data_IF_233435353029
#
_entry.id   IF_233435353029
#
_cell.length_a   1.000
_cell.length_b   1.000
_cell.length_c   1.000
_cell.angle_alpha   90.00
_cell.angle_beta   90.00
_cell.angle_gamma   90.00
#
_symmetry.space_group_name_H-M   'P 1'
#
loop_
_entity.id
_entity.type
_entity.pdbx_description
1 polymer ?
#
# COMPACT_ATOMS: atom_id res chain seq x y z
N UNK A 1 5.30 6.61 -3.80
CA UNK A 1 5.38 6.46 -2.19
C UNK A 1 4.20 7.44 -1.91
N UNK A 2 3.66 6.69 -0.44
CA UNK A 2 2.83 7.08 -0.10
C UNK A 2 2.90 7.40 1.51
N UNK A 3 3.17 9.03 1.67
CA UNK A 3 3.38 9.28 3.75
C UNK A 3 2.13 8.83 4.41
N UNK A 4 3.34 8.34 5.64
CA UNK A 4 2.00 7.69 6.49
C UNK A 4 0.75 8.54 7.12
N UNK A 5 0.54 9.99 6.80
CA UNK A 5 -0.15 10.50 6.73
C UNK A 5 -1.41 10.22 5.82
N UNK A 6 -1.49 9.94 4.55
CA UNK A 6 -2.23 9.22 3.53
C UNK A 6 -2.78 8.04 4.13
N UNK A 7 -1.87 7.59 4.44
CA UNK A 7 -2.42 6.04 4.83
C UNK A 7 -3.55 5.88 5.45
N UNK A 8 -3.55 6.68 6.87
CA UNK A 8 -4.65 6.97 8.19
C UNK A 8 -5.87 7.33 7.04
N UNK A 9 -5.90 7.98 6.23
CA UNK A 9 -7.40 8.76 6.13
C UNK A 9 -7.65 8.16 4.34
N UNK A 10 -6.88 7.59 3.67
CA UNK A 10 -7.09 7.31 2.44
C UNK A 10 -6.92 8.38 1.30
N UNK A 11 -6.39 8.47 0.20
CA UNK A 11 -6.37 9.38 -1.00
C UNK A 11 -7.02 8.94 -2.32
N UNK A 12 -7.48 10.25 -2.38
CA UNK A 12 -7.61 10.34 -3.99
C UNK A 12 -6.65 11.02 -5.06
N UNK A 13 -5.97 10.16 -5.68
CA UNK A 13 -4.67 10.77 -6.46
C UNK A 13 -4.93 10.70 -7.79
N UNK A 14 -4.33 11.57 -8.75
CA UNK A 14 -4.66 11.74 -9.93
C UNK A 14 -3.18 11.70 -10.66
N UNK A 15 -3.16 10.26 -11.95
CA UNK A 15 -2.20 10.05 -12.66
C UNK A 15 -1.79 10.34 -14.07
N UNK A 16 -0.76 10.89 -14.80
CA UNK A 16 -0.77 10.60 -15.97
C UNK A 16 -0.06 9.66 -16.20
N UNK A 17 -0.76 9.01 -17.03
CA UNK A 17 -0.20 7.55 -17.42
C UNK A 17 0.04 7.60 -18.77
N UNK A 18 1.12 7.22 -19.72
CA UNK A 18 1.79 6.78 -20.60
C UNK A 18 1.16 5.47 -20.66
N UNK A 19 0.33 5.28 -22.00
CA UNK A 19 -0.41 4.03 -22.39
C UNK A 19 -0.68 3.96 -23.74
N UNK A 20 -1.33 3.00 -24.31
CA UNK A 20 -2.12 2.77 -25.54
C UNK A 20 -3.43 3.22 -24.76
N UNK A 21 -4.22 4.30 -25.43
CA UNK A 21 -5.42 4.81 -25.34
C UNK A 21 -5.97 5.02 -27.13
N UNK A 22 -7.46 4.66 -26.66
CA UNK A 22 -8.21 4.46 -28.08
C UNK A 22 -7.69 5.59 -29.08
N UNK A 23 -7.98 5.64 -30.06
CA UNK A 23 -7.98 6.29 -31.35
C UNK A 23 -8.59 7.24 -31.43
N UNK A 24 -8.42 8.63 -31.17
CA UNK A 24 -9.59 9.73 -31.38
C UNK A 24 -9.73 9.84 -32.97
N UNK A 25 -9.03 9.32 -33.50
CA UNK A 25 -10.04 9.51 -35.01
C UNK A 25 -10.28 8.38 -36.02
N UNK A 26 -10.57 7.42 -35.27
CA UNK A 26 -11.15 6.10 -35.93
C UNK A 26 -12.05 5.90 -34.66
N UNK A 27 -12.07 6.35 -33.38
CA UNK A 27 -12.84 5.57 -32.39
C UNK A 27 -12.42 4.03 -32.40
N UNK A 28 -11.00 3.57 -32.43
CA UNK A 28 -10.84 1.95 -31.55
C UNK A 28 -10.93 1.18 -32.97
N UNK A 29 -11.65 1.92 -33.95
CA UNK A 29 -12.67 0.54 -35.48
C UNK A 29 -10.81 0.55 -36.26
N UNK A 30 -9.68 0.96 -36.08
CA UNK A 30 -8.63 1.09 -37.24
C UNK A 30 -8.83 1.26 -38.61
N UNK A 31 -10.30 1.67 -38.44
CA UNK A 31 -10.94 2.22 -39.96
C UNK A 31 -11.43 3.43 -40.21
N UNK A 32 -10.48 3.62 -41.31
CA UNK A 32 -10.48 5.35 -41.88
C UNK A 32 -12.34 5.41 -42.27
N UNK A 33 -13.29 6.28 -41.75
CA UNK A 33 -14.34 6.62 -41.78
C UNK A 33 -15.32 5.40 -41.81
N UNK A 34 -17.09 5.78 -41.28
CA UNK A 34 -17.64 4.89 -41.76
C UNK A 34 -18.01 3.91 -41.96
N UNK A 35 -17.09 3.49 -43.03
CA UNK A 35 -17.34 2.44 -44.43
C UNK A 35 -15.95 1.77 -44.42
N UNK A 36 -14.81 1.85 -43.82
CA UNK A 36 -13.63 1.57 -43.45
C UNK A 36 -13.34 -0.02 -43.61
N UNK A 37 -14.51 -0.75 -42.65
CA UNK A 37 -14.47 -2.24 -42.42
C UNK A 37 -15.85 -2.74 -42.93
N UNK A 38 -15.06 -4.08 -43.61
CA UNK A 38 -16.22 -5.07 -44.28
C UNK A 38 -16.21 -6.18 -43.89
N UNK A 39 -17.65 -7.09 -43.55
CA UNK A 39 -17.73 -8.33 -43.13
C UNK A 39 -16.61 -9.25 -44.08
N UNK A 40 -16.06 -9.94 -43.22
CA UNK A 40 -15.46 -10.68 -43.43
C UNK A 40 -15.73 -11.87 -44.55
N UNK A 41 -15.33 -12.00 -45.89
CA UNK A 41 -15.57 -12.94 -46.61
C UNK A 41 -15.40 -14.67 -46.65
N UNK A 42 -14.68 -14.82 -45.98
CA UNK A 42 -14.07 -15.86 -45.26
C UNK A 42 -15.06 -16.88 -44.24
N UNK A 43 -15.54 -16.24 -43.32
CA UNK A 43 -16.53 -16.42 -42.07
C UNK A 43 -17.42 -15.49 -41.86
N UNK A 44 -18.16 -14.75 -42.89
CA UNK A 44 -19.54 -14.08 -42.89
C UNK A 44 -19.71 -13.13 -41.86
N UNK A 45 -18.63 -13.02 -41.44
CA UNK A 45 -18.76 -12.24 -40.31
C UNK A 45 -19.07 -13.17 -38.71
N UNK A 46 -18.97 -14.53 -38.80
CA UNK A 46 -18.57 -15.13 -37.74
C UNK A 46 -17.46 -14.79 -36.73
N UNK A 47 -16.38 -14.79 -37.23
CA UNK A 47 -14.83 -14.84 -36.60
C UNK A 47 -14.59 -16.20 -36.77
N UNK A 48 -14.73 -17.65 -36.83
CA UNK A 48 -14.64 -18.49 -36.72
C UNK A 48 -15.04 -19.25 -38.25
N UNK A 49 -14.24 -20.53 -38.50
CA UNK A 49 -14.45 -21.08 -39.51
C UNK A 49 -14.57 -22.58 -39.12
N UNK A 50 -15.30 -23.84 -39.22
CA UNK A 50 -15.71 -24.50 -39.30
C UNK A 50 -14.90 -25.23 -40.07
N UNK A 51 -13.90 -26.58 -39.43
CA UNK A 51 -13.12 -27.55 -40.05
C UNK A 51 -13.51 -28.97 -39.87
N UNK A 52 -13.82 -29.54 -41.31
CA UNK A 52 -14.21 -31.06 -40.61
C UNK A 52 -13.36 -31.75 -40.90
N UNK A 53 -12.61 -32.65 -39.90
CA UNK A 53 -11.52 -33.81 -40.26
C UNK A 53 -11.93 -34.87 -40.13
N UNK A 54 -11.82 -35.68 -41.19
CA UNK A 54 -11.49 -37.18 -41.02
C UNK A 54 -10.91 -37.75 -39.91
N UNK A 55 -11.27 -38.44 -38.53
CA UNK A 55 -10.22 -39.37 -37.81
C UNK A 55 -10.64 -40.99 -37.57
N UNK A 56 -10.02 -41.51 -37.31
CA UNK A 56 -9.93 -42.96 -37.17
C UNK A 56 -11.27 -43.32 -36.25
N UNK A 57 -11.92 -42.34 -35.11
CA UNK A 57 -13.19 -42.64 -34.86
C UNK A 57 -14.29 -41.80 -35.29
N UNK A 58 -13.83 -41.16 -36.87
CA UNK A 58 -15.27 -40.73 -37.46
C UNK A 58 -14.57 -39.18 -37.97
N UNK A 59 -16.04 -38.47 -38.22
CA UNK A 59 -15.77 -37.20 -38.78
C UNK A 59 -15.97 -36.26 -37.57
N UNK A 60 -14.78 -35.52 -37.60
CA UNK A 60 -14.67 -34.58 -36.16
C UNK A 60 -14.68 -32.96 -36.37
N UNK A 61 -16.02 -32.59 -36.24
CA UNK A 61 -15.90 -30.47 -36.84
C UNK A 61 -15.00 -30.05 -35.37
N UNK A 62 -14.02 -29.29 -35.93
CA UNK A 62 -13.51 -28.06 -35.53
C UNK A 62 -13.46 -26.81 -35.73
N UNK A 63 -14.21 -25.89 -35.05
CA UNK A 63 -14.08 -24.38 -35.00
C UNK A 63 -12.65 -24.23 -34.49
N UNK A 64 -12.36 -23.41 -35.33
CA UNK A 64 -10.56 -22.43 -35.37
C UNK A 64 -10.72 -21.03 -35.57
N UNK A 65 -10.53 -20.21 -35.34
CA UNK A 65 -9.60 -18.79 -35.48
C UNK A 65 -10.47 -18.75 -36.78
N UNK A 66 -10.90 -17.69 -37.29
CA UNK A 66 -11.15 -17.26 -39.18
C UNK A 66 -9.62 -16.98 -39.17
N UNK A 67 -8.38 -17.68 -40.19
CA UNK A 67 -7.12 -17.01 -40.82
C UNK A 67 -7.11 -15.64 -41.12
N UNK A 68 -8.04 -15.41 -41.79
CA UNK A 68 -8.54 -14.07 -42.58
C UNK A 68 -8.92 -12.57 -41.52
N UNK A 69 -9.66 -12.95 -40.98
CA UNK A 69 -9.81 -11.84 -40.24
C UNK A 69 -9.09 -11.45 -38.69
N UNK A 70 -8.69 -13.19 -38.04
CA UNK A 70 -8.45 -13.27 -36.52
C UNK A 70 -8.97 -13.30 -35.68
N UNK A 71 -10.42 -13.56 -36.12
CA UNK A 71 -11.54 -13.53 -35.08
C UNK A 71 -12.40 -12.62 -35.05
N UNK A 72 -12.05 -11.75 -35.56
CA UNK A 72 -12.75 -10.15 -36.01
C UNK A 72 -14.20 -9.73 -35.97
N UNK A 73 -14.46 -10.72 -37.23
CA UNK A 73 -15.58 -10.84 -38.63
C UNK A 73 -15.05 -10.37 -39.42
N UNK A 74 -14.78 -8.84 -39.72
CA UNK A 74 -14.54 -8.41 -40.13
C UNK A 74 -12.79 -7.68 -40.94
N UNK A 75 -12.80 -7.02 -41.71
CA UNK A 75 -11.23 -7.12 -42.46
C UNK A 75 -11.27 -5.08 -42.96
N UNK A 76 -10.26 -5.01 -42.72
CA UNK A 76 -9.97 -3.48 -42.57
C UNK A 76 -9.47 -3.12 -43.52
N UNK A 77 -10.52 -2.43 -44.86
CA UNK A 77 -10.06 -1.61 -46.56
C UNK A 77 -9.24 -0.51 -46.32
N UNK A 78 -9.76 0.63 -45.48
CA UNK A 78 -8.89 1.58 -45.40
C UNK A 78 -8.33 1.63 -44.03
N UNK A 79 -6.76 1.64 -44.04
CA UNK A 79 -6.65 1.66 -42.77
C UNK A 79 -6.30 3.39 -42.33
N UNK A 80 -6.67 3.66 -41.01
CA UNK A 80 -6.90 4.72 -40.37
C UNK A 80 -5.30 4.96 -40.19
N UNK A 81 -5.13 6.65 -40.20
CA UNK A 81 -3.48 6.78 -40.66
C UNK A 81 -2.82 7.22 -39.40
N UNK A 82 -3.72 7.83 -38.43
CA UNK A 82 -3.09 8.02 -36.95
C UNK A 82 -2.40 6.79 -36.40
N UNK A 83 -3.54 5.54 -36.44
CA UNK A 83 -3.12 4.00 -35.88
C UNK A 83 -2.77 3.22 -36.85
N UNK A 84 -2.33 3.50 -37.89
CA UNK A 84 -1.78 2.42 -38.92
C UNK A 84 -2.95 1.19 -38.88
N UNK A 85 -4.45 1.46 -38.52
CA UNK A 85 -5.42 -0.15 -38.49
C UNK A 85 -5.50 -0.70 -37.23
N UNK A 86 -4.29 -0.29 -36.40
CA UNK A 86 -4.48 -1.03 -34.89
C UNK A 86 -5.46 -0.20 -33.98
N UNK A 87 -6.49 0.69 -34.10
CA UNK A 87 -7.48 1.41 -33.19
C UNK A 87 -6.72 2.03 -32.38
N UNK A 88 -5.55 1.81 -31.27
CA UNK A 88 -4.88 2.64 -30.74
C UNK A 88 -3.68 2.91 -30.88
N UNK A 89 -3.27 4.48 -29.94
CA UNK A 89 -2.30 4.87 -30.29
C UNK A 89 -1.62 5.18 -28.72
N UNK A 90 -0.06 5.33 -28.79
CA UNK A 90 0.64 5.66 -27.93
C UNK A 90 0.08 6.80 -26.94
N UNK A 91 -0.55 7.32 -25.85
CA UNK A 91 -0.78 8.45 -25.73
C UNK A 91 -0.68 8.39 -24.06
N UNK A 92 -0.90 9.88 -23.87
CA UNK A 92 -1.19 10.07 -22.23
C UNK A 92 -2.87 9.91 -21.35
N UNK A 93 -3.26 9.41 -20.67
CA UNK A 93 -4.64 9.03 -20.09
C UNK A 93 -4.18 9.60 -18.47
N UNK A 94 -5.07 10.98 -18.32
CA UNK A 94 -5.49 10.88 -16.95
C UNK A 94 -6.01 9.60 -15.76
N UNK A 95 -5.49 9.01 -14.84
CA UNK A 95 -6.90 8.06 -14.23
C UNK A 95 -6.38 8.66 -12.87
N UNK A 96 -7.47 8.39 -12.23
CA UNK A 96 -7.76 8.81 -10.97
C UNK A 96 -7.87 7.80 -9.91
N UNK A 97 -7.07 7.80 -9.19
CA UNK A 97 -6.91 6.42 -8.28
C UNK A 97 -7.16 6.72 -6.85
N UNK A 98 -8.67 6.07 -6.02
CA UNK A 98 -8.80 6.29 -4.83
C UNK A 98 -8.02 4.90 -3.92
N UNK A 99 -7.17 5.74 -3.13
CA UNK A 99 -5.91 4.40 -2.04
C UNK A 99 -7.07 4.56 -0.59
N UNK A 100 -7.56 3.16 -0.37
CA UNK A 100 -8.14 3.17 0.70
C UNK A 100 -7.34 3.64 1.89
N UNK A 101 -7.79 4.26 3.54
CA UNK A 101 -7.28 3.87 4.59
C UNK A 101 -6.70 2.41 4.68
N UNK A 102 -5.74 3.00 5.36
CA UNK A 102 -5.09 1.34 5.87
C UNK A 102 -4.26 0.45 5.08
N UNK A 103 -4.15 0.99 3.47
CA UNK A 103 -3.08 0.16 3.44
C UNK A 103 -1.92 -0.41 3.10
N UNK A 104 -1.10 -1.17 2.64
CA UNK A 104 -0.05 -1.56 3.80
C UNK A 104 0.88 -1.53 2.57
N UNK A 105 2.29 -1.82 2.50
CA UNK A 105 3.40 -1.33 1.45
C UNK A 105 2.89 -3.10 0.60
N UNK A 106 3.29 -3.76 -0.56
CA UNK A 106 3.02 -4.44 -1.51
C UNK A 106 1.74 -4.74 -1.63
N UNK A 107 0.40 -4.29 -1.07
CA UNK A 107 -0.84 -4.16 -1.57
C UNK A 107 -0.84 -3.61 -3.04
N UNK A 108 -1.60 -4.61 -3.92
CA UNK A 108 -2.23 -3.97 -5.15
C UNK A 108 -3.43 -3.89 -5.18
N UNK A 109 -3.49 -2.30 -5.55
CA UNK A 109 -4.74 -1.93 -6.23
C UNK A 109 -5.36 -2.28 -7.52
N UNK A 110 -6.51 -2.73 -7.98
CA UNK A 110 -6.45 -3.17 -9.18
C UNK A 110 -8.04 -2.00 -9.56
N UNK A 111 -7.66 -1.35 -11.04
CA UNK A 111 -7.93 -0.61 -11.54
C UNK A 111 -8.86 -1.14 -12.80
N UNK A 112 -10.10 -1.79 -12.90
CA UNK A 112 -10.51 -2.40 -14.01
C UNK A 112 -10.85 -1.33 -15.10
N UNK A 113 -10.70 -1.96 -16.29
CA UNK A 113 -10.24 -1.55 -17.56
C UNK A 113 -9.51 -0.04 -17.90
N UNK A 114 -8.53 0.60 -16.86
CA UNK A 114 -7.98 1.64 -16.82
C UNK A 114 -6.41 0.95 -17.49
N UNK A 115 -6.15 -0.47 -17.58
CA UNK A 115 -4.93 -0.54 -18.18
C UNK A 115 -4.89 0.39 -19.87
N UNK A 116 -4.01 -0.84 -20.82
CA UNK A 116 -3.92 -0.15 -22.34
C UNK A 116 -5.43 -0.43 -23.27
N UNK A 117 -5.73 0.22 -23.40
CA UNK A 117 -6.97 -0.14 -24.35
C UNK A 117 -6.78 -0.79 -25.59
N UNK A 118 -7.72 -2.14 -25.47
CA UNK A 118 -7.51 -3.51 -26.49
C UNK A 118 -7.52 -2.57 -28.19
N UNK A 119 -6.80 -3.69 -29.14
CA UNK A 119 -7.26 -3.38 -30.52
C UNK A 119 -8.55 -3.41 -31.08
N UNK A 120 -8.94 -2.91 -31.92
CA UNK A 120 -10.40 -3.01 -32.50
C UNK A 120 -11.76 -2.51 -31.82
N UNK A 121 -11.18 -1.95 -30.43
CA UNK A 121 -12.56 -2.03 -29.96
C UNK A 121 -12.74 -2.99 -28.50
N UNK A 122 -11.13 -3.96 -28.94
CA UNK A 122 -11.33 -4.55 -27.45
C UNK A 122 -11.18 -4.69 -26.55
N UNK A 123 -12.00 -5.03 -25.34
CA UNK A 123 -11.52 -4.99 -23.92
C UNK A 123 -10.24 -4.96 -23.10
N UNK A 124 -10.40 -3.25 -22.65
CA UNK A 124 -9.41 -2.97 -22.43
C UNK A 124 -8.76 -3.60 -20.92
N UNK A 125 -7.34 -3.81 -20.68
CA UNK A 125 -6.72 -4.35 -19.45
C UNK A 125 -6.88 -3.50 -18.57
N UNK A 126 -6.75 -4.30 -17.10
CA UNK A 126 -6.66 -3.21 -15.91
C UNK A 126 -5.36 -2.72 -15.69
N UNK A 127 -5.51 -1.60 -14.91
CA UNK A 127 -4.47 -0.82 -14.75
C UNK A 127 -3.95 -1.71 -12.89
N UNK A 128 -2.50 -2.01 -12.35
CA UNK A 128 -2.48 -2.68 -11.23
C UNK A 128 -1.52 -1.20 -10.70
N UNK A 129 -1.58 -0.87 -8.93
CA UNK A 129 -0.87 0.39 -8.71
C UNK A 129 -0.62 -0.71 -7.51
N UNK A 130 1.07 -1.03 -7.77
CA UNK A 130 1.66 -1.09 -6.42
C UNK A 130 1.62 -0.19 -5.22
N UNK A 131 1.25 -0.57 -4.02
CA UNK A 131 2.08 0.29 -2.74
C UNK A 131 3.22 0.49 -2.49
N UNK A 132 3.78 1.63 -2.54
CA UNK A 132 4.97 1.41 -1.93
C UNK A 132 4.78 2.83 -0.51
N UNK A 133 5.27 2.51 1.21
CA UNK A 133 5.21 2.82 2.26
C UNK A 133 6.53 3.71 1.70
N UNK A 134 6.49 5.10 2.04
CA UNK A 134 7.04 5.76 2.68
C UNK A 134 7.34 5.76 4.67
N UNK A 135 9.07 5.80 4.72
CA UNK A 135 9.10 5.27 6.45
C UNK A 135 8.92 6.50 6.59
N UNK A 136 7.83 6.05 7.92
CA UNK A 136 8.11 7.61 8.91
C UNK A 136 9.29 7.52 9.46
N UNK A 137 9.65 8.83 10.16
CA UNK A 137 10.78 9.22 10.72
C UNK A 137 10.73 8.61 12.14
N UNK A 138 9.75 8.80 12.73
CA UNK A 138 9.94 8.25 14.45
C UNK A 138 8.71 7.21 14.30
N UNK A 139 8.05 7.14 13.36
CA UNK A 139 6.78 5.80 14.03
C UNK A 139 7.35 4.86 13.07
N UNK A 140 7.31 3.52 13.44
CA UNK A 140 7.43 2.26 12.93
C UNK A 140 5.96 1.58 12.88
N UNK A 141 5.62 1.30 11.37
CA UNK A 141 4.41 -0.05 11.50
C UNK A 141 4.72 -1.03 11.92
N UNK A 142 3.60 -2.01 12.82
CA UNK A 142 3.43 -3.31 12.74
C UNK A 142 1.78 -3.75 12.55
N UNK A 143 2.10 -4.11 11.19
CA UNK A 143 1.17 -4.28 10.85
C UNK A 143 -0.42 -3.12 10.76
N UNK A 144 -1.72 -3.14 11.89
CA UNK A 144 -2.20 -1.78 11.84
C UNK A 144 -1.67 -0.79 13.53
N UNK A 145 -0.63 -1.65 13.91
CA UNK A 145 -0.79 -1.01 15.01
C UNK A 145 0.73 0.06 14.86
N UNK A 146 1.43 0.88 15.46
CA UNK A 146 2.23 1.63 15.51
C UNK A 146 3.45 1.87 16.48
N UNK A 147 4.64 2.02 16.42
CA UNK A 147 5.23 1.76 17.86
C UNK A 147 6.11 3.08 17.80
N UNK A 148 6.26 4.12 18.64
CA UNK A 148 7.19 4.63 19.03
C UNK A 148 7.97 4.72 20.28
N UNK A 149 9.41 4.95 20.23
CA UNK A 149 10.33 5.24 21.06
C UNK A 149 10.23 6.18 22.03
N UNK A 150 9.79 6.44 23.65
CA UNK A 150 9.46 7.66 23.74
C UNK A 150 11.15 7.55 24.73
N UNK A 151 11.83 8.89 24.31
CA UNK A 151 13.17 8.65 25.55
C UNK A 151 13.11 10.02 26.12
N UNK A 152 12.58 9.27 27.70
CA UNK A 152 12.12 10.47 28.48
C UNK A 152 13.92 10.83 29.22
N UNK A 153 13.71 11.83 30.25
CA UNK A 153 15.21 12.32 30.81
C UNK A 153 14.69 11.24 32.10
N UNK A 154 16.14 11.00 33.16
CA UNK A 154 15.82 10.38 34.57
C UNK A 154 14.74 11.28 35.31
N UNK A 155 14.92 12.31 35.29
CA UNK A 155 14.24 13.23 36.42
C UNK A 155 12.85 13.08 35.91
N UNK A 156 12.07 13.01 34.82
CA UNK A 156 11.05 12.97 34.45
C UNK A 156 10.26 11.73 34.33
N UNK A 157 11.36 10.39 34.32
CA UNK A 157 11.07 8.71 34.46
C UNK A 157 10.10 8.85 35.99
N UNK A 158 11.84 9.23 36.94
CA UNK A 158 11.49 9.32 38.37
C UNK A 158 10.15 10.14 38.70
N UNK A 159 9.79 11.41 38.62
CA UNK A 159 9.10 12.33 38.79
C UNK A 159 7.89 12.17 38.72
N UNK A 160 7.76 11.75 37.14
CA UNK A 160 6.46 11.90 36.53
C UNK A 160 6.25 12.91 36.09
N UNK A 161 5.33 13.37 35.29
CA UNK A 161 5.22 14.78 34.30
C UNK A 161 3.62 14.17 32.92
N UNK A 162 3.69 15.43 32.16
CA UNK A 162 3.26 15.37 31.20
C UNK A 162 4.39 15.40 29.93
N UNK A 163 4.13 14.20 28.82
CA UNK A 163 5.00 14.54 27.77
C UNK A 163 4.15 14.12 26.48
N UNK A 164 4.28 15.17 25.14
CA UNK A 164 3.73 15.26 24.18
C UNK A 164 4.68 14.47 23.27
N UNK A 165 4.01 13.16 22.96
CA UNK A 165 4.58 12.33 21.79
C UNK A 165 3.89 12.66 20.10
N UNK A 166 4.00 11.97 19.21
CA UNK A 166 3.66 12.15 17.79
C UNK A 166 2.80 10.94 17.61
N UNK A 167 1.79 11.56 16.87
CA UNK A 167 0.42 10.57 16.54
C UNK A 167 0.43 10.57 15.20
N UNK A 168 -0.19 9.76 13.97
CA UNK A 168 -0.59 9.68 12.73
C UNK A 168 -1.48 11.51 13.04
N UNK A 169 -2.35 11.54 13.93
CA UNK A 169 -2.80 12.98 13.36
C UNK A 169 -2.59 13.85 13.85
N UNK A 170 -1.38 14.17 14.13
CA UNK A 170 -0.44 14.96 15.08
C UNK A 170 -0.02 14.64 16.91
N UNK A 171 -0.22 15.34 17.62
CA UNK A 171 0.39 15.16 18.74
C UNK A 171 -0.59 14.62 20.04
N UNK A 172 -0.41 13.73 20.50
CA UNK A 172 -1.09 13.56 22.07
C UNK A 172 0.27 13.73 23.00
N UNK A 173 -0.82 14.57 24.44
CA UNK A 173 -0.21 14.61 25.50
C UNK A 173 -0.48 12.95 26.46
N UNK A 174 0.29 12.65 27.00
CA UNK A 174 0.67 11.21 27.59
C UNK A 174 1.20 11.12 29.18
N UNK A 175 0.67 11.07 29.90
CA UNK A 175 0.94 11.23 31.38
C UNK A 175 1.87 9.98 31.86
N UNK A 176 2.92 10.32 32.68
CA UNK A 176 4.24 9.58 32.65
C UNK A 176 3.91 8.94 34.23
N UNK A 177 3.52 8.38 35.02
CA UNK A 177 3.48 7.94 36.54
C UNK A 177 5.12 7.69 36.98
N UNK A 178 5.55 8.59 38.07
CA UNK A 178 6.40 8.55 38.81
C UNK A 178 7.38 7.05 39.27
N UNK A 179 8.11 7.11 38.55
CA UNK A 179 9.09 5.80 39.28
C UNK A 179 8.92 5.10 37.77
N UNK A 180 8.43 5.44 36.94
CA UNK A 180 8.16 4.47 35.07
C UNK A 180 9.70 4.09 34.92
N UNK A 181 9.91 2.60 35.05
CA UNK A 181 11.02 2.03 34.54
C UNK A 181 10.82 2.26 32.97
N UNK A 182 12.26 2.19 32.84
CA UNK A 182 12.67 1.86 31.02
C UNK A 182 11.91 0.39 30.57
N UNK A 183 12.08 0.32 29.20
CA UNK A 183 10.77 -0.58 28.69
C UNK A 183 9.43 -1.22 28.62
N UNK A 184 9.39 -0.41 29.59
CA UNK A 184 7.50 -0.28 30.02
C UNK A 184 7.20 0.22 28.65
N UNK A 185 5.99 -0.35 28.24
CA UNK A 185 5.23 -0.12 26.99
C UNK A 185 3.87 0.67 27.60
N UNK A 186 3.53 1.69 27.08
CA UNK A 186 2.05 2.54 27.07
C UNK A 186 1.42 2.10 25.62
N UNK A 187 0.23 1.33 26.09
CA UNK A 187 -0.78 1.43 24.48
C UNK A 187 -1.65 2.91 24.80
N UNK A 188 -1.81 3.29 23.78
CA UNK A 188 -2.79 4.11 23.54
C UNK A 188 -3.80 3.64 22.33
N UNK A 189 -4.96 3.14 22.71
CA UNK A 189 -5.46 2.09 22.17
C UNK A 189 -6.27 3.48 20.96
N UNK A 190 -6.82 2.65 19.77
CA UNK A 190 -6.87 3.22 18.34
C UNK A 190 -6.53 4.42 17.75
N UNK A 191 -5.35 4.69 18.09
CA UNK A 191 -3.69 5.65 18.02
C UNK A 191 -3.39 4.78 16.94
N UNK A 192 -3.32 3.59 15.97
CA UNK A 192 -2.98 3.42 14.71
C UNK A 192 -3.54 3.42 13.77
N UNK A 193 -2.89 2.65 12.90
CA UNK A 193 -3.47 2.94 11.25
C UNK A 193 -4.65 1.79 11.13
N UNK A 194 -5.88 2.32 10.42
CA UNK A 194 -6.94 1.69 10.12
C UNK A 194 -6.23 0.80 9.45
N UNK A 195 -7.52 -0.77 10.24
CA UNK A 195 -7.07 -2.05 9.57
C UNK A 195 -8.11 -2.11 8.39
N UNK A 196 -7.69 -3.00 7.51
CA UNK A 196 -8.57 -3.26 6.03
C UNK A 196 -8.51 -4.94 5.92
N UNK A 197 -9.23 -5.41 5.09
CA UNK A 197 -9.73 -6.75 4.93
C UNK A 197 -9.63 -7.09 3.65
N UNK A 198 -8.86 -8.23 2.97
CA UNK A 198 -8.89 -8.49 1.20
C UNK A 198 -9.44 -7.61 0.64
N UNK A 199 -10.85 -7.00 1.10
CA UNK A 199 -11.71 -6.64 0.60
C UNK A 199 -11.94 -5.45 0.25
N UNK A 200 -10.92 -4.18 0.78
CA UNK A 200 -10.65 -2.96 1.36
C UNK A 200 -11.93 -2.28 2.20
N UNK A 201 -12.20 -3.39 3.25
CA UNK A 201 -13.19 -2.88 4.19
C UNK A 201 -12.54 -2.35 5.69
N UNK A 202 -12.70 -1.39 5.99
CA UNK A 202 -12.20 -1.16 7.75
C UNK A 202 -12.81 -2.30 8.99
N UNK A 203 -11.85 -2.37 9.38
CA UNK A 203 -12.11 -4.05 10.48
C UNK A 203 -11.99 -3.50 11.84
N UNK A 204 -11.39 -2.07 11.44
CA UNK A 204 -11.13 -1.19 13.21
C UNK A 204 -9.85 -0.51 12.82
N UNK A 205 -9.55 0.06 14.21
CA UNK A 205 -7.94 0.84 14.20
C UNK A 205 -7.13 0.32 15.00
N UNK A 206 -5.39 -0.19 14.79
CA UNK A 206 -4.90 -0.26 15.69
C UNK A 206 -4.46 0.59 16.99
N UNK A 207 -3.31 0.07 17.45
CA UNK A 207 -3.51 0.52 18.31
C UNK A 207 -2.04 1.63 18.48
N UNK A 208 -1.67 2.71 19.37
CA UNK A 208 -0.15 3.40 19.44
C UNK A 208 0.53 3.10 20.74
N UNK A 209 1.90 2.02 20.14
CA UNK A 209 2.68 1.32 21.28
C UNK A 209 3.60 1.77 21.55
N UNK A 210 3.85 3.11 22.66
CA UNK A 210 5.38 4.05 23.49
C UNK A 210 6.23 3.47 24.14
N UNK A 211 7.08 2.47 23.41
CA UNK A 211 8.03 1.70 24.26
C UNK A 211 8.66 3.08 25.02
N UNK A 212 9.18 2.92 26.38
CA UNK A 212 9.56 3.89 27.01
C UNK A 212 11.20 3.93 27.14
N UNK A 213 12.04 4.31 26.90
CA UNK A 213 13.35 4.33 27.19
C UNK A 213 14.08 5.40 27.88
N UNK A 214 15.37 5.39 28.96
CA UNK A 214 15.77 6.54 29.55
C UNK A 214 16.71 7.43 29.21
N UNK A 215 17.21 8.69 28.97
CA UNK A 215 18.38 8.81 28.70
C UNK A 215 18.92 9.19 30.03
N UNK A 216 20.57 8.36 29.75
CA UNK A 216 21.41 8.69 30.90
C UNK A 216 22.31 9.89 30.33
N UNK A 217 22.44 10.85 30.89
CA UNK A 217 23.20 11.91 29.95
C UNK A 217 24.86 11.11 29.70
N UNK A 218 25.63 11.50 28.70
CA UNK A 218 26.95 10.86 28.89
C UNK A 218 28.01 11.77 29.58
N UNK A 219 27.79 13.22 29.60
CA UNK A 219 28.77 14.62 29.87
C UNK A 219 27.91 15.02 31.11
N UNK A 220 28.52 15.25 32.30
CA UNK A 220 28.00 15.92 33.47
C UNK A 220 28.74 16.80 33.65
N UNK A 221 28.43 18.03 34.00
CA UNK A 221 28.62 19.42 34.90
C UNK A 221 29.36 18.74 36.29
N UNK A 222 30.16 19.43 36.74
CA UNK A 222 30.65 19.53 38.55
C UNK A 222 29.53 19.69 39.27
N UNK A 223 28.28 20.34 39.03
CA UNK A 223 27.34 20.22 39.98
C UNK A 223 26.18 18.74 40.02
N UNK A 224 25.87 18.48 39.09
CA UNK A 224 25.02 17.49 38.27
C UNK A 224 25.84 16.62 39.12
N UNK A 225 27.10 15.95 38.85
CA UNK A 225 28.21 14.92 39.39
C UNK A 225 27.98 14.87 40.82
N UNK A 226 27.90 16.00 41.38
CA UNK A 226 27.98 16.00 43.10
C UNK A 226 26.25 15.77 43.60
N UNK A 227 25.81 16.20 42.76
CA UNK A 227 24.04 16.15 42.70
C UNK A 227 23.82 14.00 43.17
N UNK A 228 24.61 13.76 42.00
CA UNK A 228 24.36 12.38 41.82
C UNK A 228 24.98 11.34 42.70
N UNK A 229 26.29 12.04 43.20
CA UNK A 229 26.88 11.36 43.88
C UNK A 229 26.09 11.16 45.44
N UNK A 230 25.60 12.51 45.59
CA UNK A 230 24.55 12.32 46.58
C UNK A 230 23.27 11.23 46.65
N UNK A 231 22.58 11.40 45.56
CA UNK A 231 21.77 10.33 45.38
C UNK A 231 22.21 9.05 45.30
N UNK A 232 23.50 8.05 45.17
CA UNK A 232 24.01 7.15 44.64
C UNK A 232 23.84 6.32 46.11
N UNK A 233 24.25 7.44 47.23
CA UNK A 233 24.11 6.42 48.44
C UNK A 233 22.67 6.32 49.18
N UNK A 234 21.48 7.34 48.52
CA UNK A 234 20.13 7.10 48.44
C UNK A 234 19.85 5.53 49.17
N UNK A 235 19.25 5.14 49.79
CA UNK A 235 18.48 3.69 49.69
C UNK A 235 17.23 3.52 48.48
N UNK A 236 16.61 4.63 48.04
CA UNK A 236 15.49 4.46 47.05
C UNK A 236 16.34 4.67 45.49
N UNK A 237 17.51 4.80 45.79
CA UNK A 237 17.93 4.86 44.23
C UNK A 237 19.12 3.20 44.02
N UNK A 238 19.27 2.53 45.14
CA UNK A 238 20.01 1.02 44.79
C UNK A 238 18.50 0.32 44.46
N UNK A 239 19.24 -0.17 43.36
CA UNK A 239 17.75 -1.49 43.08
C UNK A 239 17.63 -2.49 43.95
N UNK A 240 16.25 -2.46 44.16
CA UNK A 240 16.16 -3.72 45.28
C UNK A 240 16.00 -5.23 44.66
N UNK A 241 15.54 -6.39 45.39
CA UNK A 241 15.85 -8.08 45.04
C UNK A 241 14.69 -7.86 44.43
N UNK A 242 13.45 -7.14 44.63
CA UNK A 242 12.47 -7.08 43.82
C UNK A 242 11.58 -6.96 42.86
N UNK A 243 12.75 -6.09 42.52
CA UNK A 243 12.82 -4.91 41.07
C UNK A 243 13.72 -5.72 39.80
N UNK A 244 15.16 -6.89 40.78
CA UNK A 244 15.84 -7.54 39.96
C UNK A 244 14.96 -8.69 40.06
N UNK A 245 14.53 -9.21 40.29
CA UNK A 245 13.55 -10.86 40.16
C UNK A 245 12.21 -9.83 38.81
N UNK A 246 11.88 -8.40 38.96
CA UNK A 246 10.48 -9.02 37.83
C UNK A 246 11.70 -8.92 36.42
N UNK A 247 12.41 -8.19 36.27
CA UNK A 247 13.74 -7.71 35.38
C UNK A 247 13.75 -9.03 34.71
N UNK A 248 14.74 -10.32 35.71
CA UNK A 248 15.03 -11.37 35.10
C UNK A 248 13.87 -12.36 34.91
N UNK A 249 12.90 -12.43 35.64
CA UNK A 249 11.82 -12.82 34.64
C UNK A 249 10.74 -12.13 33.20
N UNK A 250 11.10 -10.97 33.54
CA UNK A 250 10.72 -10.58 32.13
C UNK A 250 11.98 -10.78 31.05
N UNK A 251 13.24 -10.96 31.70
CA UNK A 251 14.20 -11.35 30.37
C UNK A 251 14.13 -12.87 30.27
N UNK A 252 14.11 -13.63 30.72
CA UNK A 252 13.73 -14.91 30.85
C UNK A 252 12.57 -15.40 29.47
N UNK A 253 11.59 -14.58 29.65
CA UNK A 253 10.14 -14.83 29.03
C UNK A 253 10.54 -14.67 27.62
N UNK A 254 11.93 -13.69 26.76
CA UNK A 254 12.05 -13.62 26.03
C UNK A 254 12.89 -14.48 25.50
N UNK A 255 13.81 -15.67 26.29
CA UNK A 255 14.43 -16.55 25.32
C UNK A 255 13.64 -18.37 25.46
N UNK A 256 12.61 -18.65 26.21
CA UNK A 256 11.62 -19.70 26.13
C UNK A 256 10.42 -19.12 25.37
#
# INVERSE_FOLDING_TARGET
MCSSDLISTGVEKKFKLKKYVECSHCHGTGAEGDGGTETCPTCHGTGSVTRTQQSIFGMMQTQSVCPQCGGEGKIIKNKCKECNGEGVVYGEEVVTVKIPAGVAEGMQVTINGKGNAGKHNGVPGDLLVLIEEEKHPELIRDESDLIYNLLLSVPTAALGGTVEIPTIDGKAKIKIEPGTQPGKVLRLRGKGLPNINSYGYNTGTGDLLVNISVYIPETLTKEERQALEKWQEAENFKPNTSLKEKIFKKFRSLFD
#
